data_IF_453407669988
#
_entry.id   IF_453407669988
#
_cell.length_a   1.000
_cell.length_b   1.000
_cell.length_c   1.000
_cell.angle_alpha   90.00
_cell.angle_beta   90.00
_cell.angle_gamma   90.00
#
_symmetry.space_group_name_H-M   'P 1'
#
loop_
_entity.id
_entity.type
_entity.pdbx_description
1 polymer ?
#
# COMPACT_ATOMS: atom_id res chain seq x y z
N UNK A 1 30.15 -31.64 23.42
CA UNK A 1 29.29 -32.12 22.04
C UNK A 1 29.67 -30.80 21.12
N UNK A 2 30.16 -30.99 20.11
CA UNK A 2 30.13 -30.33 18.49
C UNK A 2 29.11 -30.54 18.02
N UNK A 3 28.36 -29.27 17.33
CA UNK A 3 27.52 -28.62 16.48
C UNK A 3 27.52 -29.91 15.18
N UNK A 4 26.18 -30.20 14.59
CA UNK A 4 26.62 -30.65 13.26
C UNK A 4 26.76 -29.76 12.08
N UNK A 5 27.32 -29.87 11.04
CA UNK A 5 27.33 -28.91 9.69
C UNK A 5 26.20 -28.71 9.47
N UNK A 6 24.98 -29.46 9.72
CA UNK A 6 23.53 -29.36 9.21
C UNK A 6 22.81 -28.18 10.23
N UNK A 7 23.36 -27.99 11.34
CA UNK A 7 23.12 -26.80 11.84
C UNK A 7 23.38 -26.10 11.94
N UNK A 8 24.87 -25.85 12.08
CA UNK A 8 25.86 -24.42 11.27
C UNK A 8 25.40 -24.20 10.10
N UNK A 9 25.38 -24.98 9.03
CA UNK A 9 24.09 -24.02 7.42
C UNK A 9 23.05 -23.69 7.91
N UNK A 10 22.00 -24.55 8.76
CA UNK A 10 21.08 -23.64 9.08
C UNK A 10 20.85 -22.87 10.01
N UNK A 11 21.86 -22.17 10.62
CA UNK A 11 22.10 -20.93 11.50
C UNK A 11 22.27 -19.93 10.50
N UNK A 12 23.46 -19.94 9.25
CA UNK A 12 23.89 -19.00 8.50
C UNK A 12 22.92 -18.81 7.28
N UNK A 13 21.86 -19.86 6.75
CA UNK A 13 21.20 -19.39 5.82
C UNK A 13 19.86 -18.71 6.80
N UNK A 14 19.71 -18.53 8.05
CA UNK A 14 18.73 -18.17 8.55
C UNK A 14 19.19 -16.57 8.84
N UNK A 15 19.92 -16.64 8.86
CA UNK A 15 21.24 -15.30 9.45
C UNK A 15 20.78 -14.31 7.84
N UNK A 16 21.39 -15.04 6.69
CA UNK A 16 21.03 -14.69 5.66
C UNK A 16 19.82 -14.39 5.03
N UNK A 17 18.80 -14.75 5.70
CA UNK A 17 17.19 -14.61 5.29
C UNK A 17 16.94 -13.37 6.32
N UNK A 18 17.52 -13.36 7.24
CA UNK A 18 17.21 -12.31 8.25
C UNK A 18 17.82 -10.88 7.97
N UNK A 19 18.66 -10.91 7.06
CA UNK A 19 19.86 -9.35 6.81
C UNK A 19 18.88 -9.34 5.18
N UNK A 20 18.88 -10.46 4.46
CA UNK A 20 17.93 -9.71 3.39
C UNK A 20 16.57 -9.39 3.74
N UNK A 21 16.05 -9.43 4.71
CA UNK A 21 14.06 -9.34 5.16
C UNK A 21 14.52 -7.66 5.81
N UNK A 22 15.56 -7.88 6.34
CA UNK A 22 15.83 -6.11 6.86
C UNK A 22 16.26 -5.52 6.04
N UNK A 23 16.82 -5.90 5.18
CA UNK A 23 17.10 -4.69 3.80
C UNK A 23 16.08 -4.62 2.96
N UNK A 24 15.42 -5.37 2.50
CA UNK A 24 14.23 -4.95 2.30
C UNK A 24 13.37 -4.11 2.64
N UNK A 25 13.01 -4.31 3.85
CA UNK A 25 12.30 -3.37 4.75
C UNK A 25 12.44 -2.24 5.04
N UNK A 26 13.83 -1.61 5.29
CA UNK A 26 14.37 -0.79 5.27
C UNK A 26 14.85 0.13 3.98
N UNK A 27 14.36 -0.83 2.78
CA UNK A 27 14.86 0.00 1.69
C UNK A 27 13.26 -0.16 0.59
N UNK A 28 12.13 -0.40 1.07
CA UNK A 28 10.58 -0.12 0.34
C UNK A 28 9.54 -0.02 1.49
N UNK A 29 8.62 0.70 0.87
CA UNK A 29 7.54 0.86 1.20
C UNK A 29 6.74 -0.32 1.08
N UNK A 30 6.32 -0.58 1.49
CA UNK A 30 4.84 -1.39 1.18
C UNK A 30 3.55 -1.16 0.93
N UNK A 31 3.17 -1.23 -0.58
CA UNK A 31 2.29 -0.80 -1.08
C UNK A 31 1.56 -1.58 -1.15
N UNK A 32 0.02 -1.19 -0.65
CA UNK A 32 -1.39 -2.07 -0.91
C UNK A 32 -2.59 -1.34 -1.17
N UNK A 33 -3.56 -1.99 -2.40
CA UNK A 33 -4.37 -1.62 -3.12
C UNK A 33 -5.58 -2.14 -1.87
N UNK A 34 -6.42 -1.03 -1.80
CA UNK A 34 -7.62 -1.55 -1.75
C UNK A 34 -9.06 -1.24 -2.14
N UNK A 35 -9.62 -2.44 -2.40
CA UNK A 35 -10.47 -2.38 -3.17
C UNK A 35 -11.90 -3.31 -2.54
N UNK A 36 -12.86 -2.39 -2.96
CA UNK A 36 -14.58 -2.39 -2.61
C UNK A 36 -15.67 -1.62 -2.83
N UNK A 37 -16.64 -2.26 -2.67
CA UNK A 37 -17.92 -0.82 -2.87
C UNK A 37 -17.83 0.45 -2.30
N UNK A 38 -18.44 1.07 -3.16
CA UNK A 38 -18.58 2.76 -2.21
C UNK A 38 -18.78 2.49 -0.89
N UNK A 39 -18.24 2.90 0.19
CA UNK A 39 -19.13 3.20 1.51
C UNK A 39 -18.60 1.66 2.10
N UNK A 40 -17.89 1.14 1.74
CA UNK A 40 -17.30 -0.26 2.46
C UNK A 40 -16.61 -0.18 3.74
N UNK A 41 -16.62 1.11 4.08
CA UNK A 41 -15.32 1.01 4.80
C UNK A 41 -13.81 1.00 4.82
N UNK A 42 -13.58 1.06 3.43
CA UNK A 42 -12.22 0.83 3.25
C UNK A 42 -11.53 1.62 4.13
N UNK A 43 -11.38 3.17 3.64
CA UNK A 43 -10.12 4.35 4.51
C UNK A 43 -10.62 3.86 5.97
N UNK A 44 -11.60 3.23 6.75
CA UNK A 44 -11.67 3.21 8.06
C UNK A 44 -10.79 2.10 8.62
N UNK A 45 -10.88 0.90 7.83
CA UNK A 45 -10.00 -0.21 7.82
C UNK A 45 -8.31 0.41 7.90
N UNK A 46 -8.17 0.78 6.82
CA UNK A 46 -6.53 1.79 6.71
C UNK A 46 -6.18 2.40 7.99
N UNK A 47 -6.99 3.27 8.33
CA UNK A 47 -6.90 3.56 10.02
C UNK A 47 -6.46 2.48 10.87
N UNK A 48 -7.47 1.86 10.99
CA UNK A 48 -7.47 0.46 11.98
C UNK A 48 -6.07 -0.40 11.72
N UNK A 49 -5.79 -0.43 10.52
CA UNK A 49 -4.47 -1.53 10.02
C UNK A 49 -2.99 -0.38 10.68
N UNK A 50 -3.17 0.70 10.47
CA UNK A 50 -2.08 1.95 10.95
C UNK A 50 -2.09 1.79 12.59
N UNK A 51 -3.00 1.36 13.21
CA UNK A 51 -2.81 1.54 14.32
C UNK A 51 -3.18 2.99 14.98
N UNK A 52 -4.48 3.76 13.95
CA UNK A 52 -4.01 5.06 14.24
C UNK A 52 -6.02 5.95 13.77
N UNK A 53 -5.79 7.28 14.40
CA UNK A 53 -7.52 8.05 13.68
C UNK A 53 -6.97 9.15 13.16
N UNK A 54 -6.01 9.22 12.94
CA UNK A 54 -5.34 10.42 12.39
C UNK A 54 -5.77 10.02 10.58
N UNK A 55 -5.88 10.99 9.76
CA UNK A 55 -5.90 11.31 8.21
C UNK A 55 -4.89 11.26 7.50
N UNK A 56 -4.97 10.05 6.72
CA UNK A 56 -3.40 9.96 5.80
C UNK A 56 -3.40 11.08 5.18
N UNK A 57 -1.92 11.85 4.89
CA UNK A 57 -1.74 12.16 3.61
C UNK A 57 -1.70 12.15 2.47
N UNK A 58 -2.30 12.65 1.68
CA UNK A 58 -2.56 12.46 -0.01
C UNK A 58 -1.87 12.50 -0.86
N UNK A 59 -0.57 12.17 -1.63
CA UNK A 59 0.48 12.30 -2.36
C UNK A 59 -0.04 12.55 -3.89
N UNK A 60 -0.07 12.73 -4.89
CA UNK A 60 -0.29 12.69 -6.25
C UNK A 60 1.03 12.14 -6.69
N UNK A 61 0.83 11.48 -8.51
CA UNK A 61 2.57 10.62 -9.09
C UNK A 61 3.45 11.64 -8.90
N UNK A 62 3.45 13.05 -9.02
CA UNK A 62 4.43 14.11 -8.69
C UNK A 62 5.06 13.84 -7.50
N UNK A 63 4.48 13.05 -6.50
CA UNK A 63 4.89 13.01 -4.68
C UNK A 63 4.41 14.47 -4.48
N UNK A 64 3.31 15.64 -4.37
CA UNK A 64 2.98 16.67 -4.19
C UNK A 64 1.89 16.43 -3.52
N UNK A 65 1.83 16.93 -2.16
CA UNK A 65 1.12 16.61 -1.10
C UNK A 65 -0.12 16.98 -1.80
N UNK A 66 -1.84 16.85 -1.53
CA UNK A 66 -2.60 17.17 -1.60
C UNK A 66 -3.39 17.50 -0.51
N UNK A 67 -3.66 19.16 -0.51
CA UNK A 67 -4.22 19.54 0.51
C UNK A 67 -5.69 18.84 0.46
N UNK A 68 -6.13 18.20 1.54
CA UNK A 68 -7.71 17.85 1.73
C UNK A 68 -8.69 18.75 2.28
N UNK A 69 -8.23 19.63 3.15
CA UNK A 69 -8.77 20.56 3.40
C UNK A 69 -9.94 21.62 2.73
N UNK A 70 -9.05 21.54 1.57
CA UNK A 70 -9.78 22.32 0.15
C UNK A 70 -10.95 21.47 -0.79
N UNK A 71 -10.59 20.25 -0.19
CA UNK A 71 -11.88 19.35 -0.83
C UNK A 71 -13.27 19.44 0.01
N UNK A 72 -14.06 19.67 -0.12
CA UNK A 72 -15.30 19.05 0.74
C UNK A 72 -15.09 17.77 1.66
N UNK A 73 -15.95 17.80 2.48
CA UNK A 73 -15.82 16.66 3.42
C UNK A 73 -16.61 15.64 2.82
N UNK A 74 -17.55 15.92 1.96
CA UNK A 74 -18.42 14.68 0.62
C UNK A 74 -17.19 14.55 -0.31
N UNK A 75 -16.52 15.23 -0.66
CA UNK A 75 -15.32 14.60 -1.86
C UNK A 75 -14.99 13.75 -1.18
N UNK A 76 -14.17 13.94 0.04
CA UNK A 76 -13.26 13.22 0.77
C UNK A 76 -13.38 11.40 1.18
N UNK A 77 -14.79 11.11 0.52
CA UNK A 77 -14.71 9.66 1.03
C UNK A 77 -15.54 9.32 -0.84
N UNK A 78 -15.28 9.47 -1.94
CA UNK A 78 -15.50 9.35 -3.51
C UNK A 78 -14.70 9.52 -4.13
N UNK A 79 -13.80 11.02 -4.16
CA UNK A 79 -13.15 11.26 -5.36
C UNK A 79 -11.63 11.37 -5.34
N UNK A 80 -11.27 9.79 -4.71
CA UNK A 80 -10.12 9.16 -4.81
C UNK A 80 -9.44 8.94 -6.06
N UNK A 81 -8.01 8.76 -6.27
CA UNK A 81 -7.45 8.64 -7.67
C UNK A 81 -6.69 7.95 -6.67
N UNK A 82 -6.93 6.18 -7.62
CA UNK A 82 -6.31 5.45 -7.16
C UNK A 82 -4.95 5.52 -7.61
N UNK A 83 -4.31 6.43 -8.48
CA UNK A 83 -2.54 6.58 -8.44
C UNK A 83 -2.19 7.73 -7.41
N UNK A 84 -3.13 7.88 -6.25
CA UNK A 84 -2.65 9.28 -5.40
C UNK A 84 -2.31 7.93 -4.54
N UNK A 85 -0.95 8.63 -3.74
CA UNK A 85 -0.48 8.01 -2.47
C UNK A 85 -1.09 8.56 -0.99
N UNK A 86 -1.80 7.21 -0.32
CA UNK A 86 -1.86 7.40 1.10
C UNK A 86 -0.97 7.18 1.82
N UNK A 87 -0.18 7.83 2.76
CA UNK A 87 0.65 7.89 3.86
C UNK A 87 0.10 8.23 5.32
N UNK A 88 -0.34 7.00 6.34
CA UNK A 88 -0.25 8.00 7.62
C UNK A 88 1.56 8.22 7.94
N UNK A 89 1.29 9.19 8.78
CA UNK A 89 2.10 9.81 9.62
C UNK A 89 3.11 8.79 10.54
N UNK A 90 2.04 8.19 11.42
CA UNK A 90 2.05 7.42 11.94
C UNK A 90 2.39 5.90 12.00
N UNK A 91 2.44 5.65 10.33
CA UNK A 91 3.32 4.65 9.81
C UNK A 91 3.60 4.71 8.54
N UNK A 92 4.74 5.20 8.00
CA UNK A 92 5.25 5.61 6.19
C UNK A 92 5.49 4.55 6.34
N UNK A 93 6.05 3.26 6.78
CA UNK A 93 6.47 1.83 5.66
C UNK A 93 5.33 1.34 5.15
N UNK A 94 4.02 2.04 4.96
CA UNK A 94 2.87 1.64 4.11
C UNK A 94 2.77 2.72 3.21
N UNK A 95 2.52 2.55 2.31
CA UNK A 95 1.24 3.36 0.97
C UNK A 95 0.32 2.81 0.41
N UNK A 96 -0.78 3.76 0.94
CA UNK A 96 -2.35 2.78 0.69
C UNK A 96 -2.62 3.49 -0.88
N UNK A 97 -3.54 2.47 -1.39
CA UNK A 97 -4.53 3.12 -2.42
C UNK A 97 -5.52 2.68 -2.93
N UNK A 98 -6.68 3.32 -2.82
CA UNK A 98 -7.63 3.42 -2.91
C UNK A 98 -8.38 3.24 -3.99
N UNK A 99 -9.03 2.32 -4.78
CA UNK A 99 -9.91 1.94 -5.77
C UNK A 99 -10.59 2.45 -6.36
N UNK A 100 -11.61 3.32 -5.32
CA UNK A 100 -12.72 4.40 -5.29
C UNK A 100 -13.32 2.75 -5.01
N UNK A 101 -14.59 3.71 -4.40
CA UNK A 101 -16.17 2.81 -4.66
C UNK A 101 -16.74 2.04 -6.00
N UNK A 102 -16.91 0.70 -5.77
CA UNK A 102 -17.45 0.14 -7.15
C UNK A 102 -19.20 0.37 -6.93
N UNK A 103 -19.82 1.32 -7.80
CA UNK A 103 -21.00 1.29 -7.92
C UNK A 103 -21.60 0.35 -9.30
N UNK A 104 -23.03 -0.37 -8.77
CA UNK A 104 -23.68 -0.94 -9.54
C UNK A 104 -23.73 -0.33 -10.88
N UNK A 105 -23.35 -0.68 -12.11
CA UNK A 105 -24.06 -0.91 -13.38
C UNK A 105 -22.83 -0.04 -14.28
N UNK A 106 -21.91 0.36 -13.53
CA UNK A 106 -20.39 1.02 -14.08
C UNK A 106 -19.36 -0.27 -13.86
N UNK A 107 -18.30 0.04 -14.67
CA UNK A 107 -17.65 -0.41 -15.51
C UNK A 107 -16.52 -0.05 -15.07
N UNK A 108 -16.21 1.29 -15.42
CA UNK A 108 -14.81 2.33 -15.42
C UNK A 108 -14.33 2.21 -14.42
N UNK A 109 -14.43 1.52 -13.27
CA UNK A 109 -13.44 1.39 -11.85
C UNK A 109 -12.98 0.17 -11.89
N UNK A 110 -13.54 -0.84 -12.36
CA UNK A 110 -12.96 -2.20 -12.72
C UNK A 110 -11.50 -1.95 -13.51
N UNK A 111 -11.82 -1.23 -15.05
CA UNK A 111 -11.31 -0.82 -15.84
C UNK A 111 -9.70 0.13 -15.28
N UNK A 112 -10.25 1.15 -14.80
CA UNK A 112 -9.15 1.54 -13.79
C UNK A 112 -8.33 0.98 -12.54
N UNK A 113 -8.48 -0.04 -12.51
CA UNK A 113 -7.85 -1.01 -11.17
C UNK A 113 -6.96 -1.98 -12.09
N UNK A 114 -7.81 -2.56 -13.09
CA UNK A 114 -6.65 -2.94 -13.95
C UNK A 114 -5.89 -2.67 -14.79
N UNK A 115 -5.84 -1.77 -15.66
CA UNK A 115 -4.76 -0.57 -15.64
C UNK A 115 -3.64 0.09 -14.88
N UNK A 116 -3.73 0.09 -13.06
CA UNK A 116 -3.26 0.48 -12.57
C UNK A 116 -2.24 -0.73 -11.87
N UNK A 117 -3.10 -2.23 -11.85
CA UNK A 117 -2.09 -3.45 -11.82
C UNK A 117 -1.31 -3.47 -13.11
N UNK A 118 -1.96 -3.65 -13.96
CA UNK A 118 -0.82 -3.51 -15.08
C UNK A 118 0.56 -2.85 -15.26
N UNK A 119 -0.07 -1.21 -14.93
CA UNK A 119 1.25 -0.13 -14.85
C UNK A 119 2.25 -0.54 -13.22
N UNK A 120 2.29 -1.12 -12.40
CA UNK A 120 2.58 -1.63 -11.46
C UNK A 120 3.50 -2.72 -11.79
N UNK A 121 2.50 -3.63 -12.63
CA UNK A 121 3.60 -5.50 -12.63
C UNK A 121 4.15 -5.14 -13.75
N UNK A 122 4.56 -3.78 -14.62
CA UNK A 122 5.25 -3.37 -15.27
C UNK A 122 6.85 -2.82 -15.33
N UNK A 123 6.24 -2.37 -13.81
CA UNK A 123 7.93 -1.44 -13.12
C UNK A 123 8.60 -2.47 -12.56
N UNK A 124 9.97 -2.18 -13.09
CA UNK A 124 11.11 -3.06 -12.55
C UNK A 124 12.28 -3.03 -11.24
N UNK A 125 11.28 -2.11 -10.33
CA UNK A 125 11.84 -1.64 -9.09
C UNK A 125 10.50 -2.42 -8.23
N UNK A 126 11.06 -2.95 -7.15
CA UNK A 126 10.85 -3.81 -5.75
C UNK A 126 9.42 -2.42 -5.25
N UNK A 127 10.50 -1.38 -4.87
CA UNK A 127 9.71 0.17 -4.58
C UNK A 127 8.82 0.64 -5.20
N UNK A 128 8.40 -0.05 -6.39
CA UNK A 128 7.30 0.64 -6.83
C UNK A 128 6.26 -0.21 -7.64
N UNK A 129 6.41 -1.61 -7.15
CA UNK A 129 5.58 -2.98 -7.15
C UNK A 129 4.28 -2.66 -5.88
N UNK A 130 3.50 -3.66 -6.13
CA UNK A 130 1.98 -3.82 -5.46
C UNK A 130 2.50 -4.96 -4.94
N UNK A 131 2.26 -4.55 -3.47
CA UNK A 131 2.56 -5.98 -2.65
C UNK A 131 1.33 -6.75 -2.09
N UNK A 132 0.27 -6.23 -1.66
CA UNK A 132 -0.64 -6.46 -1.42
C UNK A 132 -1.91 -5.92 -2.44
N UNK A 133 -3.08 -7.15 -2.81
CA UNK A 133 -4.58 -6.41 -2.77
C UNK A 133 -5.52 -6.87 -1.77
N UNK A 134 -6.16 -6.27 -0.97
CA UNK A 134 -6.94 -6.60 -0.06
C UNK A 134 -8.84 -6.24 -0.47
#
# INVERSE_FOLDING_TARGET
MSLSNTELQGAGDIERQRMRAQNIRRRTQFRVLIIGRANAGKTTILQRVCNTTEQPKIFNQMGHEIDLSELNPTAQRGEHDIENEMIFESNKAFVFHDSRGFEAGRTSELDKVKGFLQKLSSNSNLRDHLHVIW
#
